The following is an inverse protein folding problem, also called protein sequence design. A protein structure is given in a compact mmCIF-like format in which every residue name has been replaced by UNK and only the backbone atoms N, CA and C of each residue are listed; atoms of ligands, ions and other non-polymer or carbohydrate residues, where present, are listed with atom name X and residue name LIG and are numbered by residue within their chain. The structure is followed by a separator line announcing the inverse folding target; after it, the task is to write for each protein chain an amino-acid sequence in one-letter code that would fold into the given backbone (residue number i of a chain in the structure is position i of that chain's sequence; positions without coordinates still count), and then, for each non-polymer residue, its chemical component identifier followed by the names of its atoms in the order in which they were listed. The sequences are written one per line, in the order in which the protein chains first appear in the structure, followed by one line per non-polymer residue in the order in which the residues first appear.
data_IF_841449852213
#
_entry.id   IF_841449852213
#
_cell.length_a   1.000
_cell.length_b   1.000
_cell.length_c   1.000
_cell.angle_alpha   90.00
_cell.angle_beta   90.00
_cell.angle_gamma   90.00
#
_symmetry.space_group_name_H-M   'P 1'
#
loop_
_entity.id
_entity.type
_entity.pdbx_description
1 polymer ?
#
# COMPACT_ATOMS: atom_id res chain seq x y z
N UNK A 1 15.23 -6.45 -18.11
CA UNK A 1 13.75 -5.76 -17.81
C UNK A 1 14.32 -4.76 -16.90
N UNK A 2 15.18 -4.85 -15.88
CA UNK A 2 16.03 -3.45 -14.64
C UNK A 2 15.77 -2.42 -15.88
N UNK A 3 17.21 -2.63 -16.86
CA UNK A 3 17.48 -1.54 -17.63
C UNK A 3 16.03 -0.43 -18.72
N UNK A 4 15.27 -2.04 -19.06
CA UNK A 4 13.98 -1.36 -19.50
C UNK A 4 13.39 0.16 -18.16
N UNK A 5 12.80 -0.51 -16.85
CA UNK A 5 12.47 0.39 -15.99
C UNK A 5 13.40 1.77 -16.05
N UNK A 6 14.44 1.89 -15.42
CA UNK A 6 15.31 2.87 -15.43
C UNK A 6 15.76 3.64 -16.22
N UNK A 7 16.12 3.23 -17.10
CA UNK A 7 16.27 3.66 -18.68
C UNK A 7 15.23 4.37 -19.81
N UNK A 8 14.58 3.51 -19.34
CA UNK A 8 13.19 3.96 -20.49
C UNK A 8 11.88 4.45 -19.88
N UNK A 9 11.67 4.22 -18.29
CA UNK A 9 9.81 4.45 -17.81
C UNK A 9 10.58 5.21 -17.23
N UNK A 10 11.27 5.71 -16.06
CA UNK A 10 11.50 6.68 -15.39
C UNK A 10 11.71 7.74 -15.81
N UNK A 11 13.16 8.07 -16.96
CA UNK A 11 13.52 8.91 -17.32
C UNK A 11 12.53 10.03 -17.87
N UNK A 12 12.66 11.71 -17.65
CA UNK A 12 11.98 12.41 -17.92
C UNK A 12 11.62 12.40 -19.57
N UNK A 13 12.89 12.33 -20.14
CA UNK A 13 13.24 12.55 -21.62
C UNK A 13 12.93 11.03 -22.12
N UNK A 14 12.08 9.95 -22.08
CA UNK A 14 11.79 8.51 -22.40
C UNK A 14 10.21 9.23 -23.06
N UNK A 15 9.51 8.80 -23.86
CA UNK A 15 8.40 8.31 -24.09
C UNK A 15 7.31 7.91 -23.38
N UNK A 16 7.64 6.56 -22.50
CA UNK A 16 7.41 5.83 -22.07
C UNK A 16 6.70 6.98 -20.32
N UNK A 17 7.70 7.92 -19.95
CA UNK A 17 7.45 8.91 -18.74
C UNK A 17 5.77 9.15 -18.46
N UNK A 18 5.77 9.74 -19.78
CA UNK A 18 3.83 9.43 -19.95
C UNK A 18 2.98 8.32 -18.96
N UNK A 19 3.06 7.79 -18.97
CA UNK A 19 2.59 6.29 -18.31
C UNK A 19 2.86 6.13 -16.96
N UNK A 20 4.73 6.42 -16.44
CA UNK A 20 4.96 6.97 -14.69
C UNK A 20 4.20 7.99 -14.65
N UNK A 21 3.76 9.23 -15.24
CA UNK A 21 3.31 10.61 -14.45
C UNK A 21 1.93 9.64 -14.66
N UNK A 22 1.03 9.13 -15.54
CA UNK A 22 -0.04 8.61 -15.47
C UNK A 22 -0.51 8.16 -14.00
N UNK A 23 0.50 6.84 -13.49
CA UNK A 23 0.84 6.27 -12.31
C UNK A 23 0.53 6.87 -11.08
N UNK A 24 1.58 8.18 -11.07
CA UNK A 24 1.56 9.18 -9.80
C UNK A 24 0.46 10.09 -9.84
N UNK A 25 0.03 9.95 -10.61
CA UNK A 25 -1.63 10.58 -11.10
C UNK A 25 -2.81 9.82 -10.30
N UNK A 26 -2.73 8.90 -9.98
CA UNK A 26 -3.90 7.66 -9.90
C UNK A 26 -4.08 7.77 -7.92
N UNK A 27 -3.24 8.28 -7.79
CA UNK A 27 -2.82 8.55 -5.92
C UNK A 27 -4.08 10.13 -5.85
N UNK A 28 -4.90 9.96 -4.99
CA UNK A 28 -6.34 10.33 -4.89
C UNK A 28 -5.58 11.60 -3.50
N UNK A 29 -5.67 12.70 -4.52
CA UNK A 29 -5.43 14.13 -3.44
C UNK A 29 -4.02 14.10 -3.35
N UNK A 30 -3.21 13.63 -4.49
CA UNK A 30 -2.14 13.13 -4.23
C UNK A 30 -1.12 12.61 -3.71
N UNK A 31 -2.10 11.66 -2.13
CA UNK A 31 -1.84 11.56 -0.84
C UNK A 31 -1.23 9.70 -1.16
N UNK A 32 0.18 9.10 -0.91
CA UNK A 32 0.40 8.21 -0.38
C UNK A 32 -0.52 6.96 0.12
N UNK A 33 -0.82 6.27 -1.33
CA UNK A 33 -2.15 4.83 -0.46
C UNK A 33 -1.08 4.11 0.30
N UNK A 34 0.26 3.97 1.25
CA UNK A 34 0.40 3.08 2.20
C UNK A 34 -0.34 4.09 3.55
N UNK A 35 0.41 5.38 3.40
CA UNK A 35 0.48 5.91 4.27
C UNK A 35 -0.81 6.91 5.09
N UNK A 36 -1.18 7.35 3.58
CA UNK A 36 -2.03 8.29 4.02
C UNK A 36 -1.62 10.08 4.07
N UNK A 37 -0.11 9.85 5.10
CA UNK A 37 0.67 11.18 5.27
C UNK A 37 1.38 12.20 4.24
N UNK A 38 1.93 11.56 3.47
CA UNK A 38 2.65 11.95 2.65
C UNK A 38 2.29 12.31 1.39
N UNK A 39 3.02 12.92 0.56
CA UNK A 39 2.64 13.11 -1.50
C UNK A 39 3.40 12.28 -1.51
N UNK A 40 2.75 11.47 -2.95
CA UNK A 40 3.35 10.55 -4.04
C UNK A 40 4.38 11.51 -4.49
N UNK A 41 5.69 10.99 -4.45
CA UNK A 41 6.95 11.17 -5.43
C UNK A 41 7.13 10.36 -6.30
N UNK A 42 7.11 9.38 -6.04
CA UNK A 42 8.22 7.41 -6.79
C UNK A 42 6.64 7.00 -6.98
N UNK A 43 7.18 6.17 -7.97
CA UNK A 43 6.38 4.95 -8.03
C UNK A 43 7.43 3.34 -7.62
N UNK A 44 6.45 2.81 -6.74
CA UNK A 44 6.79 1.46 -6.06
C UNK A 44 6.88 0.40 -6.56
N UNK A 45 7.68 -0.90 -6.40
CA UNK A 45 7.46 -1.82 -6.93
C UNK A 45 6.43 -2.68 -6.01
N UNK A 46 5.40 -2.99 -5.40
CA UNK A 46 4.47 -3.97 -4.68
C UNK A 46 5.52 -5.19 -4.63
N UNK A 47 5.54 -5.95 -5.61
CA UNK A 47 6.28 -7.01 -6.17
C UNK A 47 8.29 -6.52 -5.86
N UNK A 48 9.62 -6.15 -5.25
CA UNK A 48 10.99 -6.27 -5.94
C UNK A 48 11.32 -6.34 -7.33
N UNK A 49 11.45 -5.15 -8.23
CA UNK A 49 11.92 -5.71 -9.43
C UNK A 49 13.21 -6.45 -9.38
N UNK A 50 13.58 -6.59 -8.67
CA UNK A 50 15.26 -7.55 -7.97
C UNK A 50 14.98 -8.80 -8.35
N UNK A 51 13.87 -9.76 -7.69
CA UNK A 51 13.16 -10.54 -7.66
C UNK A 51 12.37 -10.81 -8.23
N UNK A 52 11.06 -9.91 -8.67
CA UNK A 52 10.21 -10.20 -9.64
C UNK A 52 10.41 -9.54 -10.95
N UNK A 53 11.36 -9.76 -11.34
CA UNK A 53 11.87 -9.02 -12.87
C UNK A 53 10.70 -8.94 -13.72
N UNK A 54 9.83 -10.19 -14.31
CA UNK A 54 8.99 -10.12 -15.30
C UNK A 54 7.79 -9.47 -14.46
N UNK A 55 7.68 -8.65 -13.18
CA UNK A 55 6.54 -7.57 -13.46
C UNK A 55 7.75 -6.29 -13.14
N UNK A 56 8.51 -5.61 -13.54
CA UNK A 56 9.06 -4.51 -13.33
C UNK A 56 8.16 -3.37 -13.79
N UNK A 57 7.39 -3.91 -15.11
CA UNK A 57 6.62 -2.49 -15.78
C UNK A 57 5.39 -3.03 -15.96
N UNK A 58 4.71 -3.73 -15.04
CA UNK A 58 3.68 -4.52 -15.08
C UNK A 58 2.40 -3.51 -14.50
N UNK A 59 1.75 -2.90 -14.95
CA UNK A 59 0.99 -1.59 -13.95
C UNK A 59 0.67 -1.67 -12.77
N UNK A 60 -0.02 -3.13 -12.30
CA UNK A 60 -0.61 -3.73 -10.93
C UNK A 60 0.55 -3.74 -9.78
N UNK A 61 2.27 -3.93 -10.70
CA UNK A 61 3.14 -4.11 -9.72
C UNK A 61 3.13 -2.77 -9.67
N UNK A 62 2.65 -1.48 -10.11
CA UNK A 62 3.07 -0.03 -10.05
C UNK A 62 2.81 0.73 -9.23
N UNK A 63 2.84 1.18 -7.42
CA UNK A 63 1.89 1.47 -6.65
C UNK A 63 2.36 3.28 -6.78
N UNK A 64 1.79 3.89 -7.19
CA UNK A 64 1.97 5.99 -6.50
C UNK A 64 2.60 5.96 -5.04
N UNK A 65 3.95 6.31 -5.02
CA UNK A 65 4.20 6.13 -2.90
C UNK A 65 5.05 7.37 -3.38
N UNK A 66 5.16 7.81 -1.40
CA UNK A 66 5.52 8.88 -1.17
C UNK A 66 7.23 8.32 -1.26
N UNK A 67 8.65 8.83 -1.12
CA UNK A 67 9.15 8.23 -0.62
C UNK A 67 9.70 7.40 0.22
N UNK A 68 9.28 7.94 1.94
CA UNK A 68 10.20 7.08 2.70
C UNK A 68 9.29 5.62 2.48
N UNK A 69 7.73 5.49 2.37
CA UNK A 69 6.98 4.64 2.10
C UNK A 69 7.93 3.24 1.19
N UNK A 70 8.52 3.85 -0.20
CA UNK A 70 8.92 2.78 -0.88
C UNK A 70 10.35 3.01 -0.96
N UNK A 71 11.73 3.67 0.06
CA UNK A 71 12.59 3.23 0.64
C UNK A 71 12.53 2.37 2.07
N UNK A 72 11.29 2.84 2.45
CA UNK A 72 11.37 1.68 4.00
C UNK A 72 11.08 0.13 3.53
N UNK A 73 10.78 -0.14 1.98
CA UNK A 73 10.48 -1.60 1.71
C UNK A 73 11.09 -2.23 1.24
N UNK A 74 11.88 -1.21 0.25
CA UNK A 74 13.18 -2.05 -0.92
C UNK A 74 12.95 -2.99 -1.00
N UNK A 75 13.74 -4.36 -1.11
CA UNK A 75 13.88 -5.61 -1.64
C UNK A 75 12.95 -6.52 -0.44
N UNK A 76 11.91 -6.13 0.50
CA UNK A 76 11.58 -6.92 1.08
C UNK A 76 10.39 -7.86 0.44
N UNK A 77 10.10 -8.65 0.95
CA UNK A 77 8.63 -9.90 0.09
C UNK A 77 7.69 -10.41 1.48
N UNK A 78 7.03 -11.12 0.75
CA UNK A 78 6.13 -11.75 2.24
C UNK A 78 5.75 -13.20 1.76
N UNK A 79 5.69 -14.26 2.88
CA UNK A 79 5.64 -15.56 2.37
C UNK A 79 4.45 -15.82 2.16
N UNK A 80 3.00 -15.40 3.37
CA UNK A 80 1.63 -15.62 3.12
C UNK A 80 0.97 -13.88 3.15
N UNK A 81 -0.03 -14.32 2.96
CA UNK A 81 -1.17 -12.98 3.10
C UNK A 81 -1.01 -12.64 4.32
N UNK A 82 -0.95 -12.81 5.34
CA UNK A 82 -1.03 -12.23 6.95
C UNK A 82 0.54 -11.41 6.47
N UNK A 83 1.09 -12.00 6.24
CA UNK A 83 2.67 -10.85 5.84
C UNK A 83 2.85 -9.56 4.96
N UNK A 84 2.07 -9.98 3.97
CA UNK A 84 1.85 -9.15 3.19
C UNK A 84 1.29 -7.50 3.27
N UNK A 85 1.63 -6.31 3.23
CA UNK A 85 1.49 -5.29 3.38
C UNK A 85 -0.10 -5.26 2.65
N UNK A 86 -0.89 -4.16 2.83
CA UNK A 86 -1.85 -3.74 2.16
C UNK A 86 -1.64 -3.43 0.74
N UNK A 87 -2.68 -3.85 -0.24
CA UNK A 87 -1.80 -3.65 -1.78
C UNK A 87 -3.13 -2.61 -2.33
N UNK A 88 -3.02 -1.43 -2.49
CA UNK A 88 -3.91 -0.35 -2.71
C UNK A 88 -4.88 -0.66 -4.22
N UNK A 89 -4.55 -1.37 -4.74
CA UNK A 89 -5.61 -1.89 -6.14
C UNK A 89 -6.52 -3.01 -5.68
N UNK A 90 -5.88 -3.82 -5.02
CA UNK A 90 -6.64 -5.11 -4.90
C UNK A 90 -7.20 -5.37 -3.23
N UNK A 91 -7.19 -4.23 -2.43
CA UNK A 91 -7.19 -4.59 -0.90
C UNK A 91 -8.21 -3.52 -0.94
N UNK A 92 -9.66 -3.65 -0.47
CA UNK A 92 -11.01 -2.95 0.33
C UNK A 92 -10.78 -2.57 1.61
N UNK A 93 -10.85 -2.01 2.16
CA UNK A 93 -11.02 -1.49 3.50
C UNK A 93 -11.90 -0.47 3.91
N UNK A 94 -12.85 -0.10 3.01
CA UNK A 94 -13.59 0.78 3.28
C UNK A 94 -14.78 1.04 4.18
N UNK A 95 -15.04 -0.58 4.20
CA UNK A 95 -16.29 -1.28 5.46
C UNK A 95 -15.56 -1.94 6.53
N UNK A 96 -14.17 -1.53 6.63
CA UNK A 96 -13.35 -1.97 8.16
C UNK A 96 -13.27 -1.07 8.85
N UNK A 97 -13.53 -1.11 10.06
CA UNK A 97 -13.84 -0.54 11.35
C UNK A 97 -12.66 -1.23 12.20
N UNK A 98 -11.28 -0.10 11.90
CA UNK A 98 -10.46 -0.67 12.26
C UNK A 98 -10.15 0.08 13.58
N UNK A 99 -10.20 1.10 14.38
CA UNK A 99 -9.94 1.98 15.22
C UNK A 99 -11.58 2.11 16.18
N UNK A 100 -11.62 1.95 17.31
CA UNK A 100 -12.82 2.36 18.09
C UNK A 100 -12.41 3.60 19.12
N UNK A 101 -12.94 4.53 19.22
CA UNK A 101 -13.11 5.23 20.26
C UNK A 101 -14.23 5.28 21.35
N UNK A 102 -13.94 5.60 22.71
CA UNK A 102 -14.63 5.89 23.49
C UNK A 102 -14.64 7.06 24.34
N UNK A 103 -15.25 7.37 24.18
CA UNK A 103 -15.64 8.94 24.94
C UNK A 103 -15.38 9.02 26.04
N UNK A 104 -14.70 10.28 27.37
CA UNK A 104 -14.56 9.46 28.26
C UNK A 104 -15.29 11.13 29.21
N UNK A 105 -16.44 11.29 29.62
CA UNK A 105 -16.87 12.24 30.55
C UNK A 105 -16.08 12.90 31.45
N UNK A 106 -14.52 13.84 31.23
CA UNK A 106 -14.28 14.15 32.17
C UNK A 106 -13.74 15.59 31.53
N UNK A 107 -13.03 16.31 32.60
CA UNK A 107 -12.18 17.64 32.29
C UNK A 107 -10.80 17.34 32.60
N UNK A 108 -10.04 17.67 31.40
CA UNK A 108 -10.64 17.73 30.13
C UNK A 108 -11.21 16.09 29.02
N UNK A 109 -12.08 17.10 28.68
CA UNK A 109 -12.51 15.53 27.14
C UNK A 109 -11.70 14.61 26.98
N UNK A 110 -11.41 13.36 27.10
CA UNK A 110 -10.97 12.35 26.83
C UNK A 110 -11.37 11.18 25.90
N UNK A 111 -10.47 10.78 25.17
CA UNK A 111 -10.73 9.31 24.00
C UNK A 111 -10.04 8.65 24.61
N UNK A 112 -10.25 7.44 24.93
CA UNK A 112 -9.90 6.07 24.24
C UNK A 112 -9.74 5.31 23.59
N UNK A 113 -8.58 5.04 22.49
CA UNK A 113 -8.16 4.18 21.73
C UNK A 113 -8.58 3.07 21.60
N UNK A 114 -9.26 2.04 20.81
CA UNK A 114 -8.99 0.62 20.68
C UNK A 114 -9.13 0.11 19.68
N UNK A 115 -7.60 -0.48 19.19
CA UNK A 115 -7.69 -1.22 18.07
C UNK A 115 -8.78 -2.55 18.27
N UNK A 116 -9.46 -2.66 16.67
CA UNK A 116 -10.33 -3.84 16.56
C UNK A 116 -9.83 -4.51 15.79
N UNK A 117 -9.61 -5.91 16.63
CA UNK A 117 -9.00 -7.45 15.59
C UNK A 117 -10.50 -7.76 15.12
N UNK A 118 -11.23 -7.00 14.46
CA UNK A 118 -11.92 -7.81 13.68
C UNK A 118 -11.09 -8.70 12.50
N UNK A 119 -12.10 -10.26 12.14
CA UNK A 119 -11.91 -10.65 11.21
C UNK A 119 -12.03 -9.66 9.94
N UNK A 120 -11.03 -9.20 9.31
CA UNK A 120 -10.64 -8.37 8.10
C UNK A 120 -10.79 -9.40 7.43
N UNK A 121 -12.10 -9.80 6.66
CA UNK A 121 -12.16 -10.66 5.20
C UNK A 121 -12.08 -9.55 4.63
N UNK A 122 -10.89 -9.67 3.55
CA UNK A 122 -9.85 -9.25 2.70
C UNK A 122 -10.95 -9.66 1.34
N UNK A 123 -11.67 -8.75 1.19
CA UNK A 123 -12.62 -8.79 -0.37
C UNK A 123 -11.81 -7.87 -1.96
N UNK A 124 -11.01 -9.13 -2.37
CA UNK A 124 -10.57 -8.62 -3.57
C UNK A 124 -11.66 -8.12 -4.56
N UNK A 125 -11.21 -7.11 -5.26
CA UNK A 125 -12.62 -6.72 -6.09
C UNK A 125 -13.22 -7.82 -6.85
N UNK A 126 -12.39 -9.31 -7.55
CA UNK A 126 -12.57 -10.48 -8.52
C UNK A 126 -12.14 -11.62 -7.84
N UNK A 127 -12.64 -11.89 -6.25
CA UNK A 127 -12.60 -13.46 -5.97
C UNK A 127 -12.78 -13.16 -4.46
N UNK A 128 -13.05 -14.48 -4.18
CA UNK A 128 -13.46 -14.47 -2.79
C UNK A 128 -13.00 -14.49 -1.37
N UNK A 129 -12.96 -13.92 -0.34
CA UNK A 129 -12.84 -13.75 0.62
C UNK A 129 -11.22 -14.36 1.47
N UNK A 130 -10.56 -13.88 1.81
CA UNK A 130 -9.39 -14.05 2.55
C UNK A 130 -9.38 -13.67 3.51
N UNK A 131 -9.29 -14.80 4.81
CA UNK A 131 -9.46 -14.30 6.26
C UNK A 131 -8.01 -14.07 6.83
N UNK A 132 -8.17 -12.73 7.30
CA UNK A 132 -6.84 -12.34 7.83
C UNK A 132 -7.18 -12.66 9.56
N UNK A 133 -6.32 -13.99 9.83
CA UNK A 133 -6.66 -13.61 11.57
C UNK A 133 -5.23 -13.49 11.92
N UNK A 134 -5.37 -12.22 12.99
CA UNK A 134 -4.15 -11.83 13.55
C UNK A 134 -4.71 -12.74 14.73
N UNK A 135 -3.69 -13.52 15.37
CA UNK A 135 -3.46 -13.66 16.94
C UNK A 135 -2.00 -14.00 17.08
N UNK A 136 -0.94 -13.60 17.79
CA UNK A 136 0.04 -13.49 18.52
C UNK A 136 0.05 -12.09 19.46
N UNK A 137 -0.63 -12.44 20.39
CA UNK A 137 0.07 -11.89 21.39
C UNK A 137 0.80 -10.75 21.35
N UNK A 138 0.30 -9.96 21.87
CA UNK A 138 0.66 -8.79 23.09
C UNK A 138 0.91 -9.16 24.33
N UNK A 139 1.85 -10.03 24.37
CA UNK A 139 2.35 -9.53 25.96
C UNK A 139 3.80 -9.05 26.30
#
# INVERSE_FOLDING_TARGET
MEALYTQRFVPKNQPNRAFYDKILALAPYGKCPYCQQNLVKTVDHFLPKSKYVAYTVTPYNLIPACSDCNTGKLDSTFHNRVEEPFHPYYDNFDDCVWLKAKLIEMEPVSFQFMQIHQLIYLKRKDSEYVIRFLNKDFA
#
